data_IF_386330695450
#
_entry.id   IF_386330695450
#
_cell.length_a   1.000
_cell.length_b   1.000
_cell.length_c   1.000
_cell.angle_alpha   90.00
_cell.angle_beta   90.00
_cell.angle_gamma   90.00
#
_symmetry.space_group_name_H-M   'P 1'
#
loop_
_entity.id
_entity.type
_entity.pdbx_description
1 polymer ?
#
# COMPACT_ATOMS: atom_id res chain seq x y z
N UNK A 1 4.66 -2.87 31.63
CA UNK A 1 4.92 -2.06 30.66
C UNK A 1 4.63 -2.69 29.30
N UNK A 2 5.71 -3.46 29.30
CA UNK A 2 6.37 -4.11 27.73
C UNK A 2 4.58 -4.60 26.97
N UNK A 3 3.48 -5.89 28.08
CA UNK A 3 2.55 -6.51 27.74
C UNK A 3 1.16 -5.14 27.24
N UNK A 4 1.51 -3.58 28.09
CA UNK A 4 0.53 -3.09 27.68
C UNK A 4 0.96 -1.71 26.60
N UNK A 5 2.33 -1.85 26.16
CA UNK A 5 2.65 -0.89 25.30
C UNK A 5 2.31 -2.20 23.57
N UNK A 6 2.80 -3.52 23.75
CA UNK A 6 2.58 -4.37 23.07
C UNK A 6 1.25 -4.52 22.39
N UNK A 7 -0.22 -4.10 23.69
CA UNK A 7 -1.27 -4.56 23.28
C UNK A 7 -1.97 -2.69 22.72
N UNK A 8 -1.36 -2.56 22.72
CA UNK A 8 -1.68 -0.83 22.48
C UNK A 8 -1.52 -0.69 21.27
N UNK A 9 -0.32 -0.75 20.75
CA UNK A 9 0.39 -1.13 19.12
C UNK A 9 -0.61 -1.73 18.75
N UNK A 10 -0.73 -3.11 18.58
CA UNK A 10 -1.64 -3.92 18.20
C UNK A 10 -3.49 -3.37 17.77
N UNK A 11 -3.51 -2.84 18.60
CA UNK A 11 -5.07 -2.55 18.52
C UNK A 11 -4.68 -1.16 17.77
N UNK A 12 -3.92 -0.26 17.88
CA UNK A 12 -3.48 0.78 16.98
C UNK A 12 -3.03 0.54 15.35
N UNK A 13 -2.81 -0.75 15.24
CA UNK A 13 -2.37 -1.38 14.04
C UNK A 13 -3.76 -2.12 13.74
N UNK A 14 -4.30 -2.61 14.36
CA UNK A 14 -5.82 -3.05 13.92
C UNK A 14 -6.66 -1.97 13.51
N UNK A 15 -6.64 -1.14 14.38
CA UNK A 15 -7.65 0.52 14.16
C UNK A 15 -7.11 0.93 12.70
N UNK A 16 -5.85 1.08 12.38
CA UNK A 16 -5.42 1.58 11.29
C UNK A 16 -5.63 0.76 9.64
N UNK A 17 -5.37 -0.64 9.88
CA UNK A 17 -5.90 -1.72 9.16
C UNK A 17 -7.56 -0.94 8.95
N UNK A 18 -8.44 -1.04 9.56
CA UNK A 18 -9.81 -1.00 9.48
C UNK A 18 -10.00 0.37 9.04
N UNK A 19 -9.36 1.25 9.49
CA UNK A 19 -9.64 2.93 9.23
C UNK A 19 -9.40 2.65 7.67
N UNK A 20 -8.15 2.11 6.91
CA UNK A 20 -7.70 1.97 5.87
C UNK A 20 -8.54 1.46 4.90
N UNK A 21 -9.39 0.20 5.30
CA UNK A 21 -9.59 -0.71 4.32
C UNK A 21 -11.20 0.01 3.84
N UNK A 22 -11.86 0.17 5.18
CA UNK A 22 -13.07 1.13 5.29
C UNK A 22 -12.95 2.25 4.17
N UNK A 23 -11.80 3.32 4.36
CA UNK A 23 -11.46 4.50 3.48
C UNK A 23 -11.40 3.75 1.92
N UNK A 24 -10.45 3.35 1.94
CA UNK A 24 -10.84 2.94 0.12
C UNK A 24 -11.89 1.97 -0.37
N UNK A 25 -12.60 1.31 0.49
CA UNK A 25 -13.96 0.50 0.01
C UNK A 25 -14.76 1.74 -0.05
N UNK A 26 -14.86 2.73 0.78
CA UNK A 26 -15.38 4.10 0.23
C UNK A 26 -15.07 4.74 -0.44
N UNK A 27 -13.81 5.45 -0.74
CA UNK A 27 -13.52 5.93 -1.97
C UNK A 27 -13.84 5.45 -3.23
N UNK A 28 -13.92 3.81 -3.31
CA UNK A 28 -14.28 3.47 -4.52
C UNK A 28 -15.67 3.08 -5.04
N UNK A 29 -16.52 2.81 -4.10
CA UNK A 29 -17.91 3.43 -4.14
C UNK A 29 -18.38 4.33 -4.19
N UNK A 30 -17.72 6.12 -3.56
CA UNK A 30 -17.83 7.68 -4.31
C UNK A 30 -17.71 7.39 -6.18
N UNK A 31 -16.27 7.11 -6.33
CA UNK A 31 -16.42 6.92 -7.61
C UNK A 31 -17.10 6.28 -8.64
N UNK A 32 -17.48 5.10 -8.10
CA UNK A 32 -18.46 4.57 -8.90
C UNK A 32 -19.77 5.02 -9.27
N UNK A 33 -20.17 5.92 -7.88
CA UNK A 33 -21.54 6.87 -7.49
C UNK A 33 -21.49 7.85 -8.85
N UNK A 34 -19.87 8.83 -8.70
CA UNK A 34 -19.99 9.73 -9.55
C UNK A 34 -19.55 9.52 -11.04
N UNK A 35 -19.27 8.20 -11.15
CA UNK A 35 -19.27 7.99 -12.87
C UNK A 35 -20.58 7.55 -13.33
N UNK A 36 -21.79 6.85 -12.62
CA UNK A 36 -22.80 6.37 -12.51
C UNK A 36 -23.67 7.73 -12.78
N UNK A 37 -23.23 9.50 -12.28
CA UNK A 37 -24.18 10.65 -12.56
C UNK A 37 -24.27 10.48 -11.40
N UNK A 38 -24.77 9.37 -9.70
CA UNK A 38 -25.19 9.78 -9.05
C UNK A 38 -24.58 11.01 -7.96
N UNK A 39 -25.12 11.59 -7.25
CA UNK A 39 -24.40 12.60 -5.95
C UNK A 39 -23.57 11.54 -4.88
N UNK A 40 -22.70 11.59 -4.66
CA UNK A 40 -22.33 10.54 -3.62
C UNK A 40 -21.67 11.81 -2.06
N UNK A 41 -22.45 11.54 -0.82
CA UNK A 41 -21.85 12.17 -0.26
C UNK A 41 -20.82 11.49 1.27
N UNK A 42 -19.94 12.28 1.66
CA UNK A 42 -19.09 11.52 2.55
C UNK A 42 -19.51 10.60 3.49
N UNK A 43 -21.25 10.68 3.83
CA UNK A 43 -21.52 9.85 4.61
C UNK A 43 -22.11 8.54 4.42
N UNK A 44 -22.38 8.29 3.17
CA UNK A 44 -22.54 7.51 2.25
C UNK A 44 -21.89 6.65 2.01
N UNK A 45 -20.80 7.18 1.16
CA UNK A 45 -19.43 6.42 0.98
C UNK A 45 -18.53 5.62 2.63
N UNK A 46 -18.88 6.57 3.58
CA UNK A 46 -18.30 5.68 4.37
C UNK A 46 -18.71 4.32 4.97
N UNK A 47 -20.42 4.54 4.47
CA UNK A 47 -20.96 3.79 4.81
C UNK A 47 -20.95 2.35 4.21
N UNK A 48 -20.63 2.75 2.83
CA UNK A 48 -20.42 2.07 2.02
C UNK A 48 -18.66 0.79 2.20
N UNK A 49 -18.37 1.69 2.45
CA UNK A 49 -16.87 1.32 3.40
C UNK A 49 -17.25 -0.01 4.69
N UNK A 50 -17.88 0.51 5.57
CA UNK A 50 -18.14 -0.21 6.45
C UNK A 50 -18.96 -1.64 5.88
N UNK A 51 -19.72 -1.41 5.24
CA UNK A 51 -20.46 -2.86 4.62
C UNK A 51 -19.40 -3.30 4.06
N UNK A 52 -18.73 -3.07 3.22
CA UNK A 52 -17.40 -4.22 2.24
C UNK A 52 -16.60 -4.40 3.31
N UNK A 53 -15.83 -3.82 4.39
CA UNK A 53 -14.48 -3.40 5.16
C UNK A 53 -14.60 -5.12 5.07
N UNK A 54 -15.13 -6.04 5.57
CA UNK A 54 -14.47 -7.63 6.10
C UNK A 54 -14.33 -8.18 5.01
N UNK A 55 -14.63 -7.66 3.71
CA UNK A 55 -14.42 -7.99 2.10
C UNK A 55 -13.62 -7.85 1.64
N UNK A 56 -13.08 -6.42 1.58
CA UNK A 56 -12.01 -5.96 1.44
C UNK A 56 -10.72 -6.37 2.21
N UNK A 57 -10.94 -6.46 3.57
CA UNK A 57 -9.85 -7.23 4.03
C UNK A 57 -9.63 -8.57 3.86
N UNK A 58 -10.02 -9.03 3.81
CA UNK A 58 -10.07 -10.78 3.69
C UNK A 58 -9.05 -11.22 2.29
N UNK A 59 -9.96 -10.39 0.91
CA UNK A 59 -8.62 -9.91 -0.29
C UNK A 59 -7.38 -8.84 0.18
N UNK A 60 -7.47 -8.77 0.67
CA UNK A 60 -6.27 -7.89 0.93
C UNK A 60 -4.95 -9.39 1.68
N UNK A 61 -5.89 -9.22 2.71
CA UNK A 61 -4.98 -10.24 3.26
C UNK A 61 -4.79 -12.00 2.22
N UNK A 62 -5.85 -12.45 1.57
CA UNK A 62 -5.75 -13.12 0.50
C UNK A 62 -4.10 -13.08 -0.22
N UNK A 63 -4.82 -11.43 -0.60
CA UNK A 63 -3.36 -11.25 -1.84
C UNK A 63 -2.07 -10.91 -1.07
N UNK A 64 -1.79 -10.41 0.03
CA UNK A 64 -0.78 -10.07 1.24
C UNK A 64 -0.14 -11.79 1.66
N UNK A 65 -0.99 -12.49 1.53
CA UNK A 65 -0.78 -14.19 2.09
C UNK A 65 0.60 -14.60 1.15
N UNK A 66 1.17 -14.72 -0.18
CA UNK A 66 2.15 -15.09 -0.67
C UNK A 66 3.69 -14.17 -0.21
N UNK A 67 3.00 -12.52 -0.13
CA UNK A 67 4.31 -12.42 0.71
C UNK A 67 4.70 -12.57 1.71
N UNK A 68 3.74 -12.55 3.20
CA UNK A 68 3.87 -12.81 4.09
C UNK A 68 4.83 -14.40 4.67
N UNK A 69 4.15 -14.98 3.12
CA UNK A 69 4.77 -16.80 3.56
C UNK A 69 6.34 -16.53 3.06
N UNK A 70 6.64 -15.32 1.79
CA UNK A 70 8.07 -15.62 1.94
C UNK A 70 9.03 -14.68 2.87
N UNK A 71 8.67 -13.57 3.54
CA UNK A 71 9.19 -13.17 4.35
C UNK A 71 9.18 -13.76 5.42
N UNK A 72 8.11 -15.01 6.01
CA UNK A 72 8.48 -16.17 7.13
C UNK A 72 9.55 -17.13 6.55
N UNK A 73 9.85 -17.71 5.46
CA UNK A 73 10.52 -17.91 5.08
C UNK A 73 12.05 -17.39 5.08
N UNK A 74 12.27 -16.53 4.52
CA UNK A 74 13.09 -15.61 5.00
C UNK A 74 14.08 -15.53 6.48
N UNK A 75 13.27 -15.36 7.11
CA UNK A 75 13.11 -14.86 9.11
C UNK A 75 13.34 -16.49 9.34
N UNK A 76 13.12 -17.38 8.70
CA UNK A 76 13.50 -19.10 9.22
C UNK A 76 14.62 -19.43 8.79
N UNK A 77 14.77 -19.22 7.13
CA UNK A 77 16.16 -18.98 6.69
C UNK A 77 17.36 -18.62 7.80
N UNK A 78 17.05 -16.82 8.34
CA UNK A 78 18.10 -16.56 8.94
C UNK A 78 18.15 -16.69 9.96
N UNK A 79 17.18 -17.39 10.90
CA UNK A 79 17.71 -17.46 12.09
C UNK A 79 18.20 -19.03 12.48
N UNK A 80 17.71 -19.86 11.33
CA UNK A 80 18.51 -21.62 11.03
C UNK A 80 20.17 -20.78 10.72
N UNK A 81 20.59 -20.29 9.99
CA UNK A 81 21.83 -19.72 9.78
C UNK A 81 22.68 -19.08 10.70
N UNK A 82 21.78 -18.29 11.53
CA UNK A 82 22.41 -17.90 12.86
C UNK A 82 22.75 -19.10 13.78
N UNK A 83 21.85 -20.09 14.69
CA UNK A 83 21.84 -20.81 15.25
C UNK A 83 22.80 -22.20 14.99
N UNK A 84 23.20 -22.41 13.36
CA UNK A 84 24.33 -23.22 13.07
C UNK A 84 25.55 -22.89 13.38
N UNK A 85 25.94 -21.34 14.14
CA UNK A 85 26.99 -20.89 14.89
C UNK A 85 28.43 -20.76 13.67
N UNK A 86 28.79 -21.83 12.79
CA UNK A 86 30.23 -22.29 12.44
C UNK A 86 30.61 -21.17 10.99
N UNK A 87 29.88 -20.10 11.01
CA UNK A 87 30.34 -19.12 9.93
C UNK A 87 30.72 -17.57 10.34
N UNK A 88 32.06 -17.80 9.76
CA UNK A 88 33.00 -16.27 10.14
C UNK A 88 31.98 -14.93 9.74
N UNK A 89 31.82 -13.62 10.93
CA UNK A 89 30.83 -12.51 10.74
C UNK A 89 31.03 -12.21 9.22
N UNK A 90 32.23 -12.32 8.71
CA UNK A 90 31.98 -11.70 7.17
C UNK A 90 31.21 -12.67 6.64
N UNK A 91 31.16 -13.58 6.20
CA UNK A 91 30.14 -14.78 5.28
C UNK A 91 28.91 -14.21 5.96
N UNK A 92 28.64 -14.54 7.04
CA UNK A 92 26.90 -14.03 7.39
C UNK A 92 26.75 -13.02 6.98
N UNK A 93 27.12 -11.76 7.19
CA UNK A 93 26.77 -10.42 6.21
C UNK A 93 26.44 -10.34 4.69
N UNK A 94 27.48 -11.21 3.80
CA UNK A 94 27.33 -10.98 3.12
C UNK A 94 25.98 -12.39 2.20
N UNK A 95 26.18 -13.46 3.30
CA UNK A 95 24.93 -14.43 3.49
C UNK A 95 23.05 -13.55 3.01
N UNK A 96 23.18 -13.02 4.44
CA UNK A 96 22.20 -12.19 4.89
C UNK A 96 21.68 -11.04 3.68
N UNK A 97 22.96 -10.38 2.96
CA UNK A 97 22.34 -9.32 1.73
C UNK A 97 22.11 -10.41 0.93
N UNK A 98 22.73 -11.84 0.19
CA UNK A 98 22.09 -12.39 -0.56
C UNK A 98 20.51 -12.84 -0.64
N UNK A 99 20.76 -13.04 0.69
CA UNK A 99 19.08 -13.57 1.21
C UNK A 99 18.15 -12.74 1.40
N UNK A 100 18.19 -11.54 1.40
CA UNK A 100 17.77 -10.21 1.36
C UNK A 100 17.11 -9.71 -0.33
N UNK A 101 18.45 -9.67 -0.92
CA UNK A 101 18.10 -9.41 -2.28
C UNK A 101 17.26 -10.37 -3.37
N UNK A 102 17.35 -11.96 -2.63
CA UNK A 102 16.51 -13.00 -3.33
C UNK A 102 15.27 -12.84 -2.74
N UNK A 103 14.81 -12.22 -1.50
CA UNK A 103 13.28 -12.38 -0.92
C UNK A 103 13.08 -10.57 -1.59
N UNK A 104 13.30 -9.89 -1.60
CA UNK A 104 13.04 -8.53 -2.70
C UNK A 104 12.25 -8.87 -4.13
N UNK A 105 13.30 -9.82 -4.69
CA UNK A 105 13.11 -9.94 -6.03
C UNK A 105 12.14 -10.98 -6.50
N UNK A 106 11.80 -12.16 -5.35
CA UNK A 106 10.99 -13.21 -5.26
C UNK A 106 9.61 -12.14 -4.86
N UNK A 107 9.87 -11.32 -3.61
CA UNK A 107 8.52 -10.69 -3.62
C UNK A 107 7.99 -10.20 -4.69
N UNK A 108 8.98 -9.17 -5.55
CA UNK A 108 8.11 -8.19 -6.49
C UNK A 108 8.11 -8.81 -7.54
N UNK A 109 8.17 -9.96 -7.86
CA UNK A 109 7.91 -10.60 -8.86
C UNK A 109 6.18 -11.57 -8.85
N UNK A 110 6.09 -11.26 -7.55
CA UNK A 110 4.65 -11.79 -7.08
C UNK A 110 4.00 -10.46 -6.98
N UNK A 111 4.34 -9.30 -6.06
CA UNK A 111 3.26 -8.15 -6.09
C UNK A 111 3.13 -7.81 -7.36
N UNK A 112 3.81 -7.56 -8.65
CA UNK A 112 3.80 -6.93 -9.55
C UNK A 112 2.21 -7.62 -10.22
N UNK A 113 2.03 -8.96 -10.48
CA UNK A 113 0.77 -9.25 -10.78
C UNK A 113 -0.36 -9.26 -9.86
N UNK A 114 -0.11 -9.37 -8.72
CA UNK A 114 -1.30 -8.83 -7.55
C UNK A 114 -1.38 -7.81 -7.73
N UNK A 115 -0.64 -6.67 -7.82
CA UNK A 115 -1.43 -5.06 -8.09
C UNK A 115 -1.65 -4.84 -9.35
N UNK A 116 -1.83 -5.71 -10.22
CA UNK A 116 -2.63 -5.47 -11.45
C UNK A 116 -4.03 -5.87 -11.22
N UNK A 117 -3.95 -7.42 -10.76
CA UNK A 117 -5.18 -7.62 -9.89
C UNK A 117 -5.99 -7.18 -9.12
N UNK A 118 -5.82 -5.92 -7.89
CA UNK A 118 -6.61 -5.75 -7.11
C UNK A 118 -7.48 -4.45 -7.35
N UNK A 119 -7.06 -3.75 -8.87
CA UNK A 119 -7.76 -3.04 -8.86
C UNK A 119 -9.12 -3.42 -9.46
N UNK A 120 -9.32 -4.61 -10.24
CA UNK A 120 -10.39 -5.24 -10.39
C UNK A 120 -10.84 -6.12 -9.20
N UNK A 121 -10.64 -6.70 -8.50
CA UNK A 121 -11.02 -7.43 -7.87
C UNK A 121 -11.85 -6.54 -6.39
N UNK A 122 -11.47 -5.17 -6.28
CA UNK A 122 -12.24 -4.42 -5.61
C UNK A 122 -13.50 -3.86 -6.06
N UNK A 123 -13.22 -3.91 -7.56
CA UNK A 123 -14.68 -2.86 -8.08
C UNK A 123 -15.47 -4.69 -8.41
N UNK A 124 -15.15 -5.63 -8.55
CA UNK A 124 -16.47 -6.72 -8.08
C UNK A 124 -16.81 -6.83 -7.20
N UNK A 125 -15.69 -6.27 -6.14
CA UNK A 125 -16.61 -6.70 -4.49
C UNK A 125 -17.94 -5.70 -4.27
N UNK A 126 -18.01 -4.52 -5.48
CA UNK A 126 -19.50 -3.84 -5.24
C UNK A 126 -19.84 -4.76 -6.15
N UNK A 127 -20.23 -4.85 -7.40
CA UNK A 127 -20.65 -5.40 -8.00
C UNK A 127 -21.41 -6.77 -7.62
N UNK A 128 -20.90 -7.92 -7.68
CA UNK A 128 -21.11 -9.18 -7.20
C UNK A 128 -20.94 -9.82 -5.77
N UNK A 129 -21.78 -10.59 -4.87
CA UNK A 129 -21.98 -11.50 -4.04
C UNK A 129 -20.81 -12.03 -3.92
N UNK A 130 -19.87 -12.36 -4.55
CA UNK A 130 -19.03 -13.95 -5.01
C UNK A 130 -17.89 -13.11 -3.66
N UNK A 131 -17.43 -15.07 -3.77
CA UNK A 131 -16.15 -15.13 -2.13
C UNK A 131 -14.86 -14.49 -2.91
N UNK A 132 -14.30 -14.32 -1.38
CA UNK A 132 -12.56 -13.50 -2.12
C UNK A 132 -12.09 -14.24 -3.25
N UNK A 133 -11.66 -15.97 -2.97
CA UNK A 133 -10.47 -16.44 -4.34
C UNK A 133 -11.73 -16.18 -5.68
N UNK A 134 -13.11 -16.17 -5.32
CA UNK A 134 -13.70 -16.07 -6.84
C UNK A 134 -13.51 -14.96 -7.32
N UNK A 135 -14.10 -13.97 -7.01
CA UNK A 135 -12.85 -12.25 -7.06
C UNK A 135 -12.16 -12.04 -7.75
N UNK A 136 -10.81 -12.74 -7.11
CA UNK A 136 -9.53 -13.06 -7.54
C UNK A 136 -9.48 -13.48 -9.22
N UNK A 137 -9.97 -14.82 -9.13
CA UNK A 137 -10.29 -16.22 -10.28
C UNK A 137 -10.72 -15.48 -11.25
N UNK A 138 -12.10 -14.41 -11.17
CA UNK A 138 -12.57 -13.67 -12.05
C UNK A 138 -12.34 -12.23 -12.50
N UNK A 139 -11.14 -11.39 -11.90
CA UNK A 139 -10.22 -10.57 -12.23
C UNK A 139 -9.34 -11.14 -12.76
N UNK A 140 -8.46 -12.50 -12.87
CA UNK A 140 -7.88 -13.00 -13.07
C UNK A 140 -8.01 -13.50 -15.06
N UNK A 141 -9.19 -14.12 -15.14
CA UNK A 141 -9.60 -14.30 -16.26
C UNK A 141 -10.04 -13.04 -17.51
N UNK A 142 -10.46 -11.87 -16.27
CA UNK A 142 -10.52 -10.20 -17.29
C UNK A 142 -9.35 -9.80 -17.81
N UNK A 143 -8.38 -10.07 -17.07
CA UNK A 143 -6.86 -9.79 -17.25
C UNK A 143 -6.48 -10.31 -18.51
N UNK A 144 -6.78 -11.92 -18.76
CA UNK A 144 -6.52 -12.88 -19.34
C UNK A 144 -6.69 -12.57 -20.55
N UNK A 145 -8.06 -12.22 -20.51
CA UNK A 145 -9.02 -12.11 -22.22
C UNK A 145 -8.45 -10.87 -22.66
N UNK A 146 -8.02 -9.90 -22.00
CA UNK A 146 -8.27 -8.48 -22.48
C UNK A 146 -6.30 -7.48 -22.13
N UNK A 147 -5.65 -8.61 -22.06
CA UNK A 147 -4.17 -8.74 -21.68
C UNK A 147 -3.63 -6.96 -22.30
N UNK A 148 -3.37 -6.92 -23.84
CA UNK A 148 -2.97 -5.78 -24.64
C UNK A 148 -3.83 -4.72 -23.93
N UNK A 149 -4.70 -4.17 -23.79
CA UNK A 149 -5.85 -3.25 -23.32
C UNK A 149 -5.40 -2.83 -22.21
N UNK A 150 -5.27 -3.64 -20.77
CA UNK A 150 -5.22 -3.54 -19.31
C UNK A 150 -3.63 -3.27 -19.27
N UNK A 151 -2.63 -4.25 -20.09
CA UNK A 151 -1.29 -3.38 -20.65
C UNK A 151 -0.77 -2.42 -20.88
N UNK A 152 -1.90 -2.11 -21.56
CA UNK A 152 -1.60 -0.65 -22.41
C UNK A 152 -1.95 0.33 -20.81
N UNK A 153 -2.76 0.55 -20.81
CA UNK A 153 -3.24 1.30 -19.39
C UNK A 153 -2.51 1.22 -18.43
N UNK A 154 -1.87 0.24 -18.27
CA UNK A 154 -0.77 0.13 -17.15
C UNK A 154 0.08 0.31 -17.21
N UNK A 155 1.13 0.56 -18.20
CA UNK A 155 1.91 1.81 -19.16
C UNK A 155 1.40 3.13 -18.74
N UNK A 156 0.21 3.35 -19.06
CA UNK A 156 -0.08 4.40 -18.97
C UNK A 156 -0.03 5.38 -17.70
N UNK A 157 -0.86 5.02 -17.17
CA UNK A 157 -0.73 4.62 -15.55
C UNK A 157 0.46 4.64 -14.85
N UNK A 158 1.65 4.43 -15.15
CA UNK A 158 2.89 3.84 -14.80
C UNK A 158 3.50 4.97 -15.22
N UNK A 159 3.67 5.45 -16.47
CA UNK A 159 3.94 6.66 -16.88
C UNK A 159 3.34 8.42 -16.09
N UNK A 160 2.19 8.26 -16.22
CA UNK A 160 1.73 9.26 -15.41
C UNK A 160 2.37 8.99 -13.98
N UNK A 161 2.19 8.06 -13.11
CA UNK A 161 2.69 8.26 -11.89
C UNK A 161 4.15 8.26 -11.99
N UNK A 162 4.95 8.33 -12.72
CA UNK A 162 6.44 8.26 -12.87
C UNK A 162 6.54 9.58 -13.06
N UNK A 163 5.75 10.72 -13.98
CA UNK A 163 6.34 11.94 -14.01
C UNK A 163 5.67 12.39 -12.68
N UNK A 164 4.34 12.46 -12.12
CA UNK A 164 4.40 12.77 -11.13
C UNK A 164 5.10 12.73 -9.89
N UNK A 165 5.32 11.30 -9.59
CA UNK A 165 6.75 11.11 -8.40
C UNK A 165 7.93 12.23 -8.54
N UNK A 166 8.30 12.00 -10.32
CA UNK A 166 9.60 12.75 -10.70
C UNK A 166 9.40 13.91 -10.20
N UNK A 167 8.08 15.10 -10.03
CA UNK A 167 7.94 16.09 -9.63
C UNK A 167 8.03 16.36 -8.48
N UNK A 168 7.11 15.30 -7.97
CA UNK A 168 7.36 15.52 -6.64
C UNK A 168 8.24 15.50 -5.55
N UNK A 169 9.40 14.68 -5.82
CA UNK A 169 10.67 13.99 -4.74
C UNK A 169 11.56 15.18 -4.96
N UNK A 170 11.48 16.82 -5.79
CA UNK A 170 12.15 17.51 -5.03
C UNK A 170 11.47 18.39 -4.44
N UNK A 171 9.95 18.56 -4.24
CA UNK A 171 9.22 19.12 -3.43
C UNK A 171 9.62 18.45 -1.89
N UNK A 172 9.50 17.18 -2.06
CA UNK A 172 9.17 16.17 -0.33
C UNK A 172 10.87 16.61 -0.60
N UNK A 173 11.96 16.52 -1.02
CA UNK A 173 13.41 17.11 -0.61
C UNK A 173 13.23 18.47 -0.07
N UNK A 174 12.68 19.44 -0.79
CA UNK A 174 13.07 20.59 -0.29
C UNK A 174 12.12 20.43 1.52
N UNK A 175 11.45 19.70 1.72
CA UNK A 175 10.84 19.62 2.88
C UNK A 175 11.84 18.77 4.20
N UNK A 176 12.20 17.39 3.52
CA UNK A 176 12.95 16.86 4.44
C UNK A 176 14.67 17.17 4.34
N UNK A 177 15.21 17.76 3.65
CA UNK A 177 16.26 18.23 3.82
C UNK A 177 16.30 19.54 5.35
N UNK A 178 15.44 20.49 4.93
CA UNK A 178 15.77 21.67 6.13
C UNK A 178 15.09 20.12 7.85
N UNK A 179 13.92 19.85 7.18
CA UNK A 179 13.80 18.63 8.75
C UNK A 179 15.28 18.12 9.17
N UNK A 180 16.03 17.20 8.31
CA UNK A 180 16.72 16.25 8.78
C UNK A 180 17.94 17.54 9.32
N UNK A 181 18.29 18.46 8.39
CA UNK A 181 19.20 18.92 9.48
C UNK A 181 18.59 19.89 10.37
N UNK A 182 17.35 20.29 10.38
CA UNK A 182 16.63 21.17 12.13
C UNK A 182 17.19 19.81 13.17
N UNK A 183 16.55 18.66 12.86
CA UNK A 183 16.94 17.56 13.42
C UNK A 183 18.60 17.28 14.28
N UNK A 184 19.45 17.01 13.31
CA UNK A 184 20.74 17.26 13.71
C UNK A 184 21.14 18.16 14.45
N UNK A 185 20.93 19.37 14.18
CA UNK A 185 21.19 20.48 14.80
C UNK A 185 20.71 20.55 15.74
N UNK A 186 20.08 19.98 16.06
CA UNK A 186 18.53 20.01 17.56
C UNK A 186 19.08 19.20 18.77
N UNK A 187 19.97 18.05 17.78
CA UNK A 187 21.20 17.19 18.32
C UNK A 187 22.18 17.52 18.76
N UNK A 188 22.64 18.15 17.96
CA UNK A 188 24.24 18.79 18.12
C UNK A 188 24.46 20.01 18.53
N UNK A 189 23.99 20.98 18.11
CA UNK A 189 24.36 22.33 18.75
C UNK A 189 23.71 22.73 19.98
N UNK A 190 22.44 22.09 20.30
CA UNK A 190 21.44 22.48 21.50
C UNK A 190 22.14 21.35 22.61
N UNK A 191 22.99 21.72 23.03
CA UNK A 191 23.61 21.05 24.76
C UNK A 191 22.40 21.04 25.32
N UNK A 192 21.12 21.49 25.48
CA UNK A 192 19.83 21.94 26.06
C UNK A 192 19.21 20.25 25.55
N UNK A 193 18.64 19.85 27.08
CA UNK A 193 18.41 18.84 27.43
C UNK A 193 18.01 18.02 26.17
N UNK A 194 17.51 16.79 26.29
CA UNK A 194 17.63 15.68 24.90
C UNK A 194 16.04 15.63 24.79
N UNK A 195 15.09 15.98 25.90
CA UNK A 195 13.65 16.00 25.74
C UNK A 195 13.40 17.60 24.70
N UNK A 196 13.92 18.25 24.49
CA UNK A 196 13.59 19.42 23.56
C UNK A 196 14.04 18.60 22.28
N UNK A 197 15.27 18.36 22.05
CA UNK A 197 15.56 18.05 20.73
C UNK A 197 14.00 17.07 20.43
N UNK A 198 13.97 15.85 21.51
CA UNK A 198 13.21 14.88 20.67
C UNK A 198 11.58 15.54 20.42
N UNK A 199 11.18 16.65 21.54
CA UNK A 199 10.18 17.22 21.03
C UNK A 199 9.91 18.10 19.60
N UNK A 200 11.19 18.38 19.17
CA UNK A 200 11.36 19.47 17.86
C UNK A 200 10.80 18.22 16.58
N UNK A 201 11.69 16.79 17.02
CA UNK A 201 11.54 16.07 15.95
C UNK A 201 10.59 15.59 15.88
N UNK A 202 9.52 15.31 17.00
CA UNK A 202 8.02 14.70 17.11
C UNK A 202 7.18 15.69 16.01
N UNK A 203 7.30 16.73 16.76
CA UNK A 203 6.35 18.13 16.19
C UNK A 203 6.63 18.12 14.91
N UNK A 204 8.06 17.89 13.95
CA UNK A 204 8.33 18.23 12.60
C UNK A 204 8.42 17.16 11.53
N UNK A 205 7.89 15.89 12.30
CA UNK A 205 7.78 14.72 11.97
C UNK A 205 6.32 14.80 11.79
N UNK A 206 5.34 15.14 12.59
CA UNK A 206 4.00 15.35 12.25
C UNK A 206 3.47 16.21 11.48
N UNK A 207 4.59 17.35 11.31
CA UNK A 207 4.22 18.22 9.89
C UNK A 207 4.39 17.90 9.02
N UNK A 208 5.91 16.89 8.75
CA UNK A 208 6.08 16.35 7.35
C UNK A 208 4.90 15.32 7.02
N UNK A 209 4.64 14.44 7.97
CA UNK A 209 3.55 13.46 7.68
C UNK A 209 2.66 13.42 7.04
N UNK A 210 1.88 14.97 7.58
CA UNK A 210 0.90 15.27 7.03
C UNK A 210 0.80 15.91 6.25
N UNK A 211 1.55 16.73 5.55
CA UNK A 211 1.65 16.75 4.21
C UNK A 211 1.72 15.90 3.11
N UNK A 212 2.91 14.29 3.75
CA UNK A 212 2.98 13.25 3.01
C UNK A 212 1.73 12.93 2.39
N UNK A 213 0.65 12.82 3.54
CA UNK A 213 -0.41 12.26 3.85
C UNK A 213 -1.90 12.73 2.74
N UNK A 214 -1.53 14.22 2.48
CA UNK A 214 -2.05 14.67 1.59
C UNK A 214 -1.87 14.78 0.06
N UNK A 215 -0.83 14.64 -0.14
CA UNK A 215 -0.56 13.82 -1.39
C UNK A 215 -0.80 12.88 -1.88
N UNK A 216 -0.11 11.80 -1.00
CA UNK A 216 -0.70 10.23 -0.92
C UNK A 216 -1.99 9.97 -1.33
N UNK A 217 -2.82 10.89 -0.04
CA UNK A 217 -4.51 10.93 -0.83
C UNK A 217 -5.17 11.18 -2.11
N UNK A 218 -4.19 12.45 -2.69
CA UNK A 218 -4.56 13.08 -4.02
C UNK A 218 -4.14 12.01 -5.22
N UNK A 219 -2.91 11.42 -4.78
CA UNK A 219 -2.84 10.08 -6.26
C UNK A 219 -3.48 9.19 -5.92
N UNK A 220 -4.01 8.55 -4.59
CA UNK A 220 -4.86 7.90 -4.22
C UNK A 220 -6.54 7.67 -4.89
N UNK A 221 -6.67 9.27 -5.00
CA UNK A 221 -7.89 9.37 -5.40
C UNK A 221 -7.83 9.10 -7.26
N UNK A 222 -6.76 9.72 -7.49
CA UNK A 222 -6.04 9.30 -8.84
C UNK A 222 -6.54 8.19 -9.72
N UNK A 223 -5.42 7.34 -8.52
CA UNK A 223 -5.41 6.28 -8.62
C UNK A 223 -6.69 4.83 -9.31
N UNK A 224 -7.70 5.40 -8.37
CA UNK A 224 -8.64 4.64 -8.07
C UNK A 224 -9.72 5.33 -9.23
N UNK A 225 -9.83 6.39 -9.51
CA UNK A 225 -10.52 6.97 -10.38
C UNK A 225 -10.18 6.76 -11.62
N UNK A 226 -8.57 6.50 -12.08
CA UNK A 226 -7.99 6.33 -13.45
C UNK A 226 -8.59 4.57 -13.66
N UNK A 227 -8.34 3.48 -12.61
CA UNK A 227 -8.65 2.20 -12.51
C UNK A 227 -9.88 1.67 -13.06
N UNK A 228 -11.02 2.92 -12.32
CA UNK A 228 -12.41 2.66 -12.39
C UNK A 228 -13.27 2.96 -14.44
N UNK A 229 -12.64 3.62 -14.74
CA UNK A 229 -12.68 4.53 -16.20
C UNK A 229 -12.36 2.75 -16.63
N UNK A 230 -11.27 2.49 -16.88
CA UNK A 230 -10.31 1.20 -17.67
C UNK A 230 -11.05 0.09 -17.07
N UNK A 231 -11.78 -0.24 -15.52
CA UNK A 231 -12.33 -1.59 -15.68
C UNK A 231 -13.86 -1.23 -16.57
N UNK A 232 -14.50 -0.37 -16.50
CA UNK A 232 -15.72 -0.08 -17.26
C UNK A 232 -15.84 0.17 -18.88
N UNK A 233 -14.47 0.79 -19.28
CA UNK A 233 -14.03 0.13 -20.58
C UNK A 233 -13.67 -1.17 -20.63
N UNK A 234 -13.17 -2.10 -19.98
CA UNK A 234 -12.82 -2.92 -20.20
C UNK A 234 -14.04 -4.40 -20.13
N UNK A 235 -14.85 -4.50 -19.50
CA UNK A 235 -16.11 -4.78 -19.12
C UNK A 235 -17.16 -4.42 -20.11
N UNK A 236 -17.46 -2.65 -20.36
CA UNK A 236 -18.30 -2.93 -21.68
C UNK A 236 -18.10 -3.10 -22.50
N UNK A 237 -16.87 -3.49 -23.25
CA UNK A 237 -16.03 -3.78 -24.30
C UNK A 237 -16.64 -5.35 -24.27
N UNK A 238 -17.20 -6.27 -23.25
CA UNK A 238 -17.40 -7.68 -23.70
C UNK A 238 -18.99 -7.27 -23.57
N UNK A 239 -20.16 -6.66 -23.24
CA UNK A 239 -20.92 -6.52 -23.76
C UNK A 239 -21.81 -5.88 -25.43
N UNK A 240 -20.41 -5.89 -26.18
CA UNK A 240 -20.56 -5.64 -27.22
C UNK A 240 -20.21 -6.93 -28.39
N UNK A 241 -19.86 -7.89 -27.51
CA UNK A 241 -19.15 -9.21 -28.59
C UNK A 241 -19.86 -10.24 -27.99
#
# INVERSE_FOLDING_TARGET
AIVACSLFFIIFLVAGIYVKNVANAGLLAGAKNVYEGKVSSLKESWNNGRKYWVRFFMLELLVALPVILIFLFGIAVAITISLAGEIGDTLIVDMFGLLFVVLVCGALLIVLPLSALKPFAYRLILENDLGSIELLKSSWDIIRIRFSDIFISFLLAGAVTFIISLVLIPAVFMIFIPFMGGVLAGVTLLETSVILGILIIVVASICYLSVLSIFSGILNTYWQHYWTIVFEQVKGGQLQN
#
